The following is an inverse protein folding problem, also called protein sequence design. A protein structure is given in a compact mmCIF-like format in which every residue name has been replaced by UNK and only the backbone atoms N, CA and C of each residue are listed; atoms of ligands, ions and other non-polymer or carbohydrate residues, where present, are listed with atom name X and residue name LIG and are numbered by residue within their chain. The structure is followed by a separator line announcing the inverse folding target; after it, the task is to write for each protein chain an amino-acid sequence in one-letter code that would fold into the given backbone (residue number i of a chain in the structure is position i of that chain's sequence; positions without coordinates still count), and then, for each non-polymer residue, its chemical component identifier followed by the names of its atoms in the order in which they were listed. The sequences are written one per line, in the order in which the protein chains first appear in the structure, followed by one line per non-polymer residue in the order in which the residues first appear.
data_IF_262387109501
#
_entry.id   IF_262387109501
#
_cell.length_a   1.000
_cell.length_b   1.000
_cell.length_c   1.000
_cell.angle_alpha   90.00
_cell.angle_beta   90.00
_cell.angle_gamma   90.00
#
_symmetry.space_group_name_H-M   'P 1'
#
loop_
_entity.id
_entity.type
_entity.pdbx_description
1 polymer ?
#
# COMPACT_ATOMS: atom_id res chain seq x y z
N UNK A 1 -18.59 -8.76 -1.77
CA UNK A 1 -17.40 -8.99 -1.69
C UNK A 1 -16.25 -8.20 -0.54
N UNK A 2 -15.53 -9.27 0.13
CA UNK A 2 -14.48 -9.24 1.48
C UNK A 2 -13.32 -8.20 1.15
N UNK A 3 -12.99 -7.16 1.10
CA UNK A 3 -11.71 -6.48 0.92
C UNK A 3 -10.57 -7.62 1.60
N UNK A 4 -10.38 -7.80 2.98
CA UNK A 4 -9.45 -8.58 3.20
C UNK A 4 -9.11 -9.37 3.03
N UNK A 5 -10.08 -10.65 2.94
CA UNK A 5 -9.94 -12.16 2.16
C UNK A 5 -9.08 -11.90 0.90
N UNK A 6 -9.42 -11.12 0.08
CA UNK A 6 -9.33 -10.89 -1.73
C UNK A 6 -7.96 -10.63 -1.34
N UNK A 7 -7.55 -9.15 -0.39
CA UNK A 7 -6.30 -8.45 -0.60
C UNK A 7 -5.14 -10.05 0.22
N UNK A 8 -5.49 -10.39 0.90
CA UNK A 8 -4.69 -11.38 1.58
C UNK A 8 -4.08 -12.71 0.51
N UNK A 9 -5.58 -13.05 -0.74
CA UNK A 9 -5.28 -13.79 -1.64
C UNK A 9 -4.09 -13.47 -2.50
N UNK A 10 -4.16 -11.87 -2.76
CA UNK A 10 -3.05 -11.62 -3.85
C UNK A 10 -2.00 -11.51 -2.92
N UNK A 11 -1.85 -10.87 -1.79
CA UNK A 11 -0.34 -10.50 -0.77
C UNK A 11 0.46 -12.12 -1.19
N UNK A 12 -0.58 -13.19 -0.89
CA UNK A 12 0.16 -14.68 -0.95
C UNK A 12 0.51 -15.01 -2.07
N UNK A 13 0.01 -14.49 -2.98
CA UNK A 13 0.24 -14.87 -4.42
C UNK A 13 -0.49 -16.18 -4.95
N UNK A 14 -1.52 -16.10 -4.44
CA UNK A 14 -2.06 -17.44 -4.33
C UNK A 14 -3.32 -16.98 -5.54
N UNK A 15 -3.41 -15.90 -6.44
CA UNK A 15 -4.24 -15.59 -7.43
C UNK A 15 -3.49 -15.65 -8.40
N UNK A 16 -4.13 -16.55 -9.64
CA UNK A 16 -3.45 -15.91 -11.11
C UNK A 16 -3.36 -14.69 -11.67
N UNK A 17 -3.30 -14.72 -12.75
CA UNK A 17 -3.28 -12.99 -13.59
C UNK A 17 -4.56 -12.68 -13.69
N UNK A 18 -5.71 -13.77 -14.29
CA UNK A 18 -7.30 -13.92 -14.49
C UNK A 18 -7.80 -13.64 -13.11
N UNK A 19 -7.24 -13.97 -11.89
CA UNK A 19 -7.88 -13.92 -10.52
C UNK A 19 -7.47 -12.48 -10.13
N UNK A 20 -6.32 -12.61 -10.61
CA UNK A 20 -6.20 -10.70 -10.02
C UNK A 20 -6.40 -9.47 -10.44
N UNK A 21 -7.10 -9.68 -11.79
CA UNK A 21 -7.78 -9.13 -12.66
C UNK A 21 -9.27 -9.05 -12.61
N UNK A 22 -9.60 -9.85 -11.97
CA UNK A 22 -11.81 -9.75 -11.75
C UNK A 22 -11.62 -10.04 -9.96
N UNK A 23 -10.47 -9.86 -8.94
CA UNK A 23 -10.40 -9.22 -8.02
C UNK A 23 -9.98 -7.65 -8.26
N UNK A 24 -9.37 -6.91 -8.81
CA UNK A 24 -8.93 -5.92 -8.51
C UNK A 24 -10.62 -5.12 -9.29
N UNK A 25 -11.25 -5.68 -10.36
CA UNK A 25 -12.15 -5.42 -11.07
C UNK A 25 -13.11 -4.83 -9.96
N UNK A 26 -13.39 -6.28 -9.70
CA UNK A 26 -14.84 -6.44 -8.13
C UNK A 26 -14.55 -5.60 -7.10
N UNK A 27 -13.07 -5.05 -6.57
CA UNK A 27 -12.99 -4.11 -5.35
C UNK A 27 -13.14 -2.76 -5.85
N UNK A 28 -12.81 -2.62 -6.89
CA UNK A 28 -12.72 -1.24 -7.97
C UNK A 28 -14.53 -0.93 -8.08
N UNK A 29 -15.03 -1.56 -8.30
CA UNK A 29 -16.33 -1.44 -9.01
C UNK A 29 -17.53 -1.95 -7.62
N UNK A 30 -17.35 -3.02 -6.27
CA UNK A 30 -18.46 -2.88 -5.51
C UNK A 30 -17.88 -2.21 -4.02
N UNK A 31 -16.38 -2.29 -4.07
CA UNK A 31 -15.71 -1.91 -2.28
C UNK A 31 -15.57 -0.08 -2.40
N UNK A 32 -15.22 0.26 -3.98
CA UNK A 32 -14.74 1.52 -3.84
C UNK A 32 -16.21 2.73 -3.65
N UNK A 33 -15.83 3.68 -2.79
CA UNK A 33 -16.79 4.33 -2.61
C UNK A 33 -16.40 5.74 -2.13
N UNK A 34 -17.17 6.53 -1.58
CA UNK A 34 -17.08 8.24 -1.72
C UNK A 34 -15.87 7.95 -0.69
N UNK A 35 -15.62 7.42 0.40
CA UNK A 35 -14.71 7.56 1.54
C UNK A 35 -13.52 6.71 1.06
N UNK A 36 -13.39 5.82 -0.21
CA UNK A 36 -12.08 5.13 -0.03
C UNK A 36 -12.89 3.89 -0.14
N UNK A 37 -12.00 2.85 0.11
CA UNK A 37 -12.55 1.17 0.12
C UNK A 37 -13.40 0.32 1.05
N UNK A 38 -14.11 0.26 0.94
CA UNK A 38 -15.25 -0.33 1.90
C UNK A 38 -14.99 -2.01 2.09
N UNK A 39 -14.72 -2.28 3.61
CA UNK A 39 -14.18 -3.68 3.73
C UNK A 39 -15.11 -4.78 3.32
N UNK A 40 -16.68 -4.26 3.36
CA UNK A 40 -17.75 -5.54 2.33
C UNK A 40 -18.36 -4.27 1.31
N UNK A 41 -18.33 -4.99 0.15
CA UNK A 41 -19.11 -4.32 -0.70
C UNK A 41 -20.86 -3.75 -0.74
N UNK A 42 -21.27 -4.81 0.23
CA UNK A 42 -22.52 -4.97 1.01
C UNK A 42 -22.51 -5.27 2.33
N UNK A 43 -23.07 -4.46 3.18
CA UNK A 43 -23.22 -4.05 4.33
C UNK A 43 -24.55 -5.33 4.38
N UNK A 44 -24.47 -5.75 5.87
CA UNK A 44 -25.51 -6.41 6.62
C UNK A 44 -26.93 -6.04 6.68
N UNK A 45 -28.22 -5.69 6.10
CA UNK A 45 -29.30 -5.28 6.21
C UNK A 45 -30.03 -5.91 7.62
N UNK A 46 -29.67 -7.10 7.93
CA UNK A 46 -30.90 -8.10 8.73
C UNK A 46 -29.13 -8.78 9.51
N UNK A 47 -29.69 -9.43 10.67
CA UNK A 47 -28.26 -10.14 11.49
C UNK A 47 -28.56 -11.38 10.44
N UNK A 48 -27.41 -11.57 10.76
CA UNK A 48 -26.86 -13.36 9.49
C UNK A 48 -26.82 -14.26 11.15
N UNK A 49 -27.52 -15.51 11.00
CA UNK A 49 -27.51 -16.17 12.05
C UNK A 49 -25.93 -16.82 12.03
N UNK A 50 -25.55 -16.74 12.85
CA UNK A 50 -23.88 -17.61 13.07
C UNK A 50 -22.84 -16.63 12.45
N UNK A 51 -23.26 -15.48 11.68
CA UNK A 51 -21.99 -14.19 11.36
C UNK A 51 -21.74 -13.62 12.73
N UNK A 52 -22.33 -13.76 13.60
CA UNK A 52 -21.94 -13.03 14.80
C UNK A 52 -22.41 -10.69 14.65
N UNK A 53 -21.39 -10.39 15.36
CA UNK A 53 -21.59 -9.07 15.58
C UNK A 53 -20.49 -8.54 14.84
N UNK A 54 -20.76 -7.75 13.62
CA UNK A 54 -20.36 -7.38 11.99
C UNK A 54 -19.95 -6.05 11.87
N UNK A 55 -19.78 -5.71 13.41
CA UNK A 55 -18.94 -3.85 13.46
C UNK A 55 -20.42 -3.18 13.89
N UNK A 56 -20.27 -2.06 13.90
CA UNK A 56 -21.41 -0.80 13.52
C UNK A 56 -22.57 -0.50 12.03
N UNK A 57 -23.87 -0.27 12.81
CA UNK A 57 -24.26 -0.30 10.95
C UNK A 57 -24.42 -1.21 10.32
N UNK A 58 -24.23 -1.25 9.19
CA UNK A 58 -24.25 -1.93 8.32
C UNK A 58 -23.08 -2.72 7.85
N UNK A 59 -21.97 -2.62 8.50
CA UNK A 59 -20.72 -3.53 8.52
C UNK A 59 -19.61 -2.94 7.01
N UNK A 60 -20.03 -1.95 6.57
CA UNK A 60 -20.05 -1.53 5.19
C UNK A 60 -18.95 -0.20 5.37
N UNK A 61 -18.43 0.60 6.37
CA UNK A 61 -17.28 1.36 6.16
C UNK A 61 -16.14 1.06 5.65
N UNK A 62 -15.44 2.21 5.23
CA UNK A 62 -14.02 1.96 4.98
C UNK A 62 -13.38 1.67 6.12
N UNK A 63 -12.33 0.75 6.58
CA UNK A 63 -11.78 0.58 7.62
C UNK A 63 -10.57 0.38 7.30
N UNK A 64 -9.61 1.70 7.45
CA UNK A 64 -8.49 2.13 6.91
C UNK A 64 -7.67 0.76 6.90
N UNK A 65 -7.52 -0.08 8.47
CA UNK A 65 -6.38 -0.67 8.60
C UNK A 65 -6.94 -1.66 7.43
N UNK A 66 -7.67 -1.99 6.54
CA UNK A 66 -8.09 -3.34 5.85
C UNK A 66 -7.81 -2.34 4.53
N UNK A 67 -7.80 -1.28 4.25
CA UNK A 67 -7.14 -0.78 3.24
C UNK A 67 -6.07 -0.78 2.76
N UNK A 68 -5.16 -0.59 3.90
CA UNK A 68 -3.91 -0.89 3.96
C UNK A 68 -3.44 -2.17 3.62
N UNK A 69 -4.13 -3.10 3.86
CA UNK A 69 -4.02 -4.38 3.05
C UNK A 69 -3.83 -4.21 1.80
N UNK A 70 -5.13 -3.43 1.15
CA UNK A 70 -5.19 -3.67 -0.17
C UNK A 70 -4.36 -2.59 -0.75
N UNK A 71 -3.90 -1.69 -0.01
CA UNK A 71 -2.38 -0.83 -0.81
C UNK A 71 -1.13 -1.70 -0.73
N UNK A 72 -1.24 -2.71 -0.13
CA UNK A 72 -0.39 -3.83 -0.35
C UNK A 72 -0.37 -4.88 -1.44
N UNK A 73 -1.48 -5.20 -1.39
CA UNK A 73 -1.61 -5.90 -2.61
C UNK A 73 -1.44 -5.66 -3.77
N UNK A 74 -2.26 -4.08 -3.97
CA UNK A 74 -1.93 -3.62 -5.20
C UNK A 74 -0.35 -3.99 -5.56
N UNK A 75 0.12 -3.10 -4.76
CA UNK A 75 1.78 -2.76 -5.00
C UNK A 75 2.15 -4.62 -5.05
N UNK A 76 1.95 -5.65 -4.82
CA UNK A 76 2.23 -7.04 -4.42
C UNK A 76 2.02 -7.21 -5.90
N UNK A 77 1.37 -6.80 -6.39
CA UNK A 77 0.65 -7.18 -8.05
C UNK A 77 0.74 -6.22 -9.12
N UNK A 78 1.29 -4.86 -8.80
CA UNK A 78 2.38 -4.00 -9.98
C UNK A 78 1.33 -3.39 -10.06
N UNK A 79 0.20 -2.77 -9.22
CA UNK A 79 -0.84 -1.31 -9.23
C UNK A 79 -0.19 -0.40 -8.87
N UNK A 80 0.60 0.22 -9.29
CA UNK A 80 1.40 1.29 -8.21
C UNK A 80 0.07 2.79 -8.00
N UNK A 81 -0.33 2.45 -8.89
CA UNK A 81 -1.84 4.11 -9.49
C UNK A 81 -3.21 3.48 -8.36
N UNK A 82 -3.26 2.24 -8.55
CA UNK A 82 -4.20 1.61 -7.18
C UNK A 82 -3.74 2.20 -6.21
N UNK A 83 -2.02 1.08 -5.79
CA UNK A 83 -2.14 1.92 -4.38
C UNK A 83 -2.27 3.20 -3.95
N UNK A 84 -1.38 3.94 -4.78
CA UNK A 84 -1.36 5.38 -4.24
C UNK A 84 -2.87 5.98 -4.13
N UNK A 85 -3.90 5.29 -5.24
CA UNK A 85 -5.32 6.26 -5.10
C UNK A 85 -5.98 5.62 -3.71
N UNK A 86 -5.88 4.25 -3.47
CA UNK A 86 -6.07 3.97 -2.19
C UNK A 86 -5.31 4.58 -0.71
N UNK A 87 -4.13 5.06 -1.41
CA UNK A 87 -3.62 5.44 0.59
C UNK A 87 -3.86 6.66 0.26
N UNK A 88 -4.34 7.73 -0.18
CA UNK A 88 -4.62 8.86 -0.59
C UNK A 88 -6.38 9.26 0.35
N UNK A 89 -7.08 8.07 0.28
CA UNK A 89 -8.21 7.71 1.31
C UNK A 89 -7.50 7.38 2.45
N UNK A 90 -6.99 6.61 3.32
CA UNK A 90 -5.96 7.02 4.30
C UNK A 90 -5.42 8.14 4.94
N UNK A 91 -4.86 8.59 4.22
CA UNK A 91 -3.95 10.22 4.95
C UNK A 91 -4.79 11.01 5.60
N UNK A 92 -4.48 11.86 6.62
CA UNK A 92 -5.47 12.41 6.77
C UNK A 92 -5.44 13.70 7.20
N UNK A 93 -4.50 14.33 6.39
CA UNK A 93 -3.90 15.68 5.26
C UNK A 93 -4.73 16.01 3.51
N UNK A 94 -5.43 14.94 3.15
CA UNK A 94 -5.74 14.62 1.73
C UNK A 94 -6.92 15.40 2.19
N UNK A 95 -7.26 17.12 1.51
CA UNK A 95 -8.22 17.76 2.10
C UNK A 95 -9.71 17.10 0.75
N UNK A 96 -9.21 16.66 -0.17
CA UNK A 96 -9.98 16.19 -0.63
C UNK A 96 -10.95 15.04 -0.15
N UNK A 97 -9.79 14.09 0.64
CA UNK A 97 -10.38 12.68 0.99
C UNK A 97 -10.52 12.92 2.48
N UNK A 98 -10.26 14.18 3.02
CA UNK A 98 -10.07 13.69 4.77
C UNK A 98 -10.57 15.27 5.26
N UNK A 99 -11.55 16.17 4.67
CA UNK A 99 -12.06 17.70 5.12
C UNK A 99 -12.40 17.24 6.31
N UNK A 100 -10.95 18.50 7.09
CA UNK A 100 -10.87 18.77 8.53
C UNK A 100 -12.70 19.10 9.08
N UNK A 101 -13.17 20.45 8.28
CA UNK A 101 -14.53 20.47 8.54
C UNK A 101 -15.67 19.17 8.26
N UNK A 102 -15.80 18.30 7.79
CA UNK A 102 -16.70 16.98 7.68
C UNK A 102 -16.05 16.07 8.67
N UNK A 103 -14.41 15.51 8.57
CA UNK A 103 -14.00 14.94 9.61
C UNK A 103 -13.99 14.91 10.99
N UNK A 104 -13.95 16.21 11.51
CA UNK A 104 -13.51 16.77 12.73
C UNK A 104 -12.46 16.20 13.59
N UNK A 105 -11.77 15.28 12.64
CA UNK A 105 -10.38 15.34 13.13
C UNK A 105 -9.26 16.03 12.95
N UNK A 106 -8.16 16.06 13.47
CA UNK A 106 -7.14 16.67 13.28
C UNK A 106 -6.23 15.79 12.02
N UNK A 107 -5.75 16.93 11.06
CA UNK A 107 -5.43 16.62 9.51
C UNK A 107 -3.74 15.60 9.72
N UNK A 108 -3.28 15.26 10.96
CA UNK A 108 -2.17 14.59 11.46
C UNK A 108 -2.71 13.17 11.70
N UNK A 109 -3.90 13.27 12.58
CA UNK A 109 -4.46 12.07 12.97
C UNK A 109 -4.94 10.68 12.12
N UNK A 110 -4.08 9.83 12.01
CA UNK A 110 -4.35 8.44 11.15
C UNK A 110 -5.89 8.00 11.90
N UNK A 111 -7.07 8.15 10.92
CA UNK A 111 -8.35 7.18 11.54
C UNK A 111 -7.89 5.85 11.51
N UNK A 112 -9.19 5.20 12.64
CA UNK A 112 -9.52 3.77 12.00
C UNK A 112 -10.54 3.27 10.72
N UNK A 113 -11.20 4.33 11.16
CA UNK A 113 -11.97 4.20 10.14
C UNK A 113 -13.18 4.97 9.76
N UNK A 114 -13.88 5.44 8.43
CA UNK A 114 -14.80 6.65 8.24
C UNK A 114 -16.02 6.29 8.20
N UNK A 115 -16.67 6.84 8.77
CA UNK A 115 -18.24 6.60 8.63
C UNK A 115 -18.79 6.86 7.26
N UNK A 116 -19.71 5.59 6.69
CA UNK A 116 -20.33 6.15 5.35
C UNK A 116 -21.83 6.05 5.40
N UNK A 117 -22.54 6.04 7.14
CA UNK A 117 -23.81 6.30 7.61
C UNK A 117 -24.46 7.70 7.12
N UNK A 118 -25.53 7.52 6.64
CA UNK A 118 -25.84 9.24 6.05
C UNK A 118 -26.41 9.80 7.29
N UNK A 119 -26.44 10.00 8.30
CA UNK A 119 -26.46 10.38 9.70
C UNK A 119 -24.90 11.06 10.19
N UNK A 120 -23.68 10.75 9.54
CA UNK A 120 -22.40 10.66 10.60
C UNK A 120 -21.45 10.32 9.24
N UNK A 121 -22.08 10.70 7.99
CA UNK A 121 -20.83 11.04 6.81
C UNK A 121 -20.01 11.37 6.60
N UNK A 122 -18.34 11.03 6.56
CA UNK A 122 -17.51 11.39 6.76
C UNK A 122 -16.75 11.46 8.15
N UNK A 123 -17.45 11.19 9.34
CA UNK A 123 -17.27 11.06 10.61
C UNK A 123 -15.84 10.48 10.60
N UNK A 124 -14.85 10.56 11.63
CA UNK A 124 -13.75 9.45 12.26
C UNK A 124 -14.03 8.46 13.43
N UNK A 125 -13.64 7.23 13.26
CA UNK A 125 -13.89 6.50 14.44
C UNK A 125 -12.32 6.28 15.05
N UNK A 126 -11.87 6.35 16.33
CA UNK A 126 -10.44 5.52 16.78
C UNK A 126 -9.45 6.41 16.10
N UNK A 127 -9.24 7.45 15.96
CA UNK A 127 -8.00 8.44 15.77
C UNK A 127 -6.98 7.79 16.79
N UNK A 128 -5.59 8.11 16.19
CA UNK A 128 -4.34 7.64 16.79
C UNK A 128 -4.62 6.14 17.48
N UNK A 129 -5.79 5.60 17.78
CA UNK A 129 -5.07 4.15 17.95
C UNK A 129 -5.89 3.22 17.34
N UNK A 130 -4.75 3.10 16.49
CA UNK A 130 -5.07 1.83 15.50
C UNK A 130 -3.94 1.65 14.91
N UNK A 131 -3.96 -0.25 14.76
CA UNK A 131 -2.69 -0.61 13.90
C UNK A 131 -2.47 0.25 12.13
N UNK A 132 -3.98 0.58 11.64
CA UNK A 132 -3.45 1.66 10.27
C UNK A 132 -2.09 2.57 10.64
N UNK A 133 -2.05 3.23 11.38
CA UNK A 133 -0.95 3.68 11.81
C UNK A 133 0.85 2.84 10.81
N UNK A 134 0.30 1.89 11.72
CA UNK A 134 1.84 1.09 11.37
C UNK A 134 2.21 0.59 9.89
N UNK A 135 0.73 0.20 9.13
CA UNK A 135 0.76 0.18 7.77
C UNK A 135 0.91 1.02 7.24
N UNK A 136 0.81 2.31 7.25
CA UNK A 136 1.02 3.90 6.73
C UNK A 136 2.49 4.25 6.31
N UNK A 137 3.23 3.46 7.54
CA UNK A 137 4.43 3.99 7.68
C UNK A 137 4.93 2.70 6.30
N UNK A 138 4.46 1.52 6.43
CA UNK A 138 5.15 0.32 6.03
C UNK A 138 4.98 0.94 4.35
N UNK A 139 3.79 1.24 4.30
CA UNK A 139 3.09 1.95 2.84
C UNK A 139 4.61 2.42 2.41
N UNK A 140 4.57 3.36 2.59
CA UNK A 140 5.98 4.39 2.32
C UNK A 140 7.37 3.47 1.84
N UNK A 141 7.65 2.87 3.04
CA UNK A 141 9.35 1.94 2.82
C UNK A 141 8.84 0.89 1.64
N UNK A 142 8.11 0.08 3.07
CA UNK A 142 8.31 -1.10 2.12
C UNK A 142 7.43 -1.71 1.01
N UNK A 143 6.62 -0.55 0.76
CA UNK A 143 5.51 -1.09 -0.66
C UNK A 143 5.57 -0.71 -1.83
N UNK A 144 5.63 1.20 -1.29
CA UNK A 144 5.98 2.10 -2.96
C UNK A 144 7.28 1.94 -2.78
N UNK A 145 8.55 2.25 -1.99
CA UNK A 145 9.92 2.02 -2.33
C UNK A 145 10.69 0.64 -2.33
N UNK A 146 9.58 -0.36 -1.83
CA UNK A 146 9.70 -1.49 -2.24
C UNK A 146 11.00 -2.41 -1.56
N UNK A 147 11.29 -1.39 -0.26
CA UNK A 147 12.75 -1.84 0.57
C UNK A 147 11.59 -3.11 1.43
N UNK A 148 12.70 -4.19 1.12
CA UNK A 148 12.72 -5.42 2.38
C UNK A 148 13.63 -6.20 2.93
N UNK A 149 14.13 -6.21 4.31
CA UNK A 149 15.14 -6.46 4.81
C UNK A 149 15.17 -8.29 4.79
N UNK A 150 16.27 -8.70 4.40
CA UNK A 150 15.91 -10.91 4.35
C UNK A 150 16.85 -10.79 5.42
N UNK A 151 17.25 -12.18 5.98
CA UNK A 151 18.06 -12.73 6.53
C UNK A 151 19.63 -12.30 6.16
N UNK A 152 19.64 -12.30 4.90
CA UNK A 152 21.10 -11.90 4.27
C UNK A 152 21.29 -10.91 3.28
N UNK A 153 20.75 -9.98 3.68
CA UNK A 153 20.76 -8.62 2.32
C UNK A 153 19.41 -8.29 2.39
N UNK A 154 19.33 -7.22 1.71
CA UNK A 154 18.08 -6.53 1.27
C UNK A 154 17.80 -6.43 -0.16
N UNK A 155 16.13 -6.16 -0.24
CA UNK A 155 15.43 -6.57 -1.67
C UNK A 155 14.81 -4.96 -1.81
N UNK A 156 15.31 -4.71 -3.22
CA UNK A 156 14.28 -3.34 -3.77
C UNK A 156 13.59 -3.95 -4.56
N UNK A 157 12.53 -3.79 -3.88
CA UNK A 157 11.33 -3.66 -5.72
C UNK A 157 10.40 -2.65 -5.61
N UNK A 158 10.65 -1.59 -6.20
CA UNK A 158 10.06 -0.29 -6.10
C UNK A 158 8.13 -0.80 -6.33
N UNK A 159 7.29 0.02 -6.29
CA UNK A 159 6.00 0.33 -6.87
C UNK A 159 5.75 1.57 -6.85
N UNK A 160 6.22 2.41 -7.27
CA UNK A 160 6.19 3.89 -6.98
C UNK A 160 5.15 4.47 -8.19
N UNK A 161 4.12 5.27 -7.51
CA UNK A 161 3.68 6.20 -8.50
C UNK A 161 4.08 7.34 -9.31
N UNK A 162 3.64 7.28 -11.01
CA UNK A 162 4.33 8.06 -11.73
C UNK A 162 3.98 9.64 -10.97
N UNK A 163 3.26 9.87 -10.29
CA UNK A 163 3.23 10.98 -9.82
C UNK A 163 4.10 11.37 -8.76
N UNK A 164 4.60 10.07 -8.24
CA UNK A 164 6.54 10.57 -7.58
C UNK A 164 7.17 11.64 -8.03
N UNK A 165 7.36 11.02 -9.34
CA UNK A 165 8.47 11.62 -10.47
C UNK A 165 9.80 11.13 -9.89
N UNK A 166 10.90 11.67 -10.30
CA UNK A 166 11.85 11.21 -9.67
C UNK A 166 12.36 11.38 -8.36
N UNK A 167 12.46 10.52 -7.59
CA UNK A 167 12.58 10.86 -5.75
C UNK A 167 13.49 10.10 -5.44
N UNK A 168 13.90 10.44 -3.81
CA UNK A 168 15.14 9.79 -2.91
C UNK A 168 14.26 9.23 -1.66
N UNK A 169 15.25 8.33 -1.09
CA UNK A 169 15.09 7.63 0.07
C UNK A 169 16.50 7.76 0.85
N UNK A 170 16.53 7.48 2.31
CA UNK A 170 17.35 7.93 3.07
C UNK A 170 17.33 6.76 4.31
N UNK A 171 18.24 5.73 4.67
CA UNK A 171 17.81 5.20 5.61
C UNK A 171 19.00 4.16 6.40
N UNK A 172 19.09 3.28 7.33
CA UNK A 172 19.73 2.78 7.92
C UNK A 172 19.69 1.98 8.11
N UNK A 173 20.15 0.50 7.63
CA UNK A 173 20.20 -0.50 7.85
C UNK A 173 21.70 -1.85 8.41
N UNK A 174 21.79 -2.49 9.41
CA UNK A 174 22.78 -2.53 9.87
C UNK A 174 24.22 -1.83 10.44
N UNK A 175 23.80 -0.53 10.71
CA UNK A 175 24.52 0.39 10.55
C UNK A 175 24.84 1.29 9.69
N UNK A 176 24.36 0.58 8.52
CA UNK A 176 25.30 1.35 7.26
C UNK A 176 24.29 1.68 6.56
N UNK A 177 24.81 3.31 5.97
CA UNK A 177 24.03 4.02 5.38
C UNK A 177 23.07 3.65 4.41
N UNK A 178 22.38 3.99 3.83
CA UNK A 178 21.72 3.93 2.26
C UNK A 178 20.90 5.38 1.95
N UNK A 179 21.77 5.77 0.68
CA UNK A 179 20.69 6.33 -0.38
C UNK A 179 19.95 5.68 -1.51
N UNK A 180 19.13 5.86 -1.65
CA UNK A 180 18.71 5.10 -3.34
C UNK A 180 17.71 6.20 -4.15
N UNK A 181 18.09 6.71 -5.21
CA UNK A 181 17.81 7.42 -5.70
C UNK A 181 16.87 6.39 -7.18
N UNK A 182 15.66 7.49 -7.09
CA UNK A 182 14.84 6.55 -8.17
C UNK A 182 14.17 7.26 -9.30
N UNK A 183 14.91 6.87 -10.69
CA UNK A 183 14.54 7.53 -11.77
C UNK A 183 13.53 6.94 -12.55
N UNK A 184 12.34 7.46 -12.83
CA UNK A 184 11.04 7.15 -13.59
C UNK A 184 11.77 7.23 -14.84
N UNK A 185 11.95 6.35 -15.93
CA UNK A 185 11.99 6.02 -16.88
C UNK A 185 10.93 5.36 -18.02
N UNK A 186 10.74 5.39 -19.20
CA UNK A 186 9.64 4.78 -19.96
C UNK A 186 10.68 3.28 -20.76
N UNK A 187 11.75 2.83 -20.47
CA UNK A 187 12.51 1.94 -20.82
C UNK A 187 11.97 0.85 -20.53
N UNK A 188 12.14 -0.06 -21.32
CA UNK A 188 11.54 -1.67 -20.82
C UNK A 188 12.30 -2.26 -19.70
N UNK A 189 13.94 -2.46 -20.21
CA UNK A 189 14.49 -2.62 -19.18
C UNK A 189 15.09 -1.70 -18.09
N UNK A 190 14.98 -2.17 -16.95
CA UNK A 190 15.39 -1.32 -15.94
C UNK A 190 16.89 -1.72 -15.45
N UNK A 191 17.58 -0.51 -15.13
CA UNK A 191 18.81 -0.44 -14.55
C UNK A 191 18.72 -0.11 -13.35
N UNK A 192 19.62 -0.93 -12.88
CA UNK A 192 20.11 -0.46 -11.11
C UNK A 192 21.75 -0.50 -11.28
N UNK A 193 22.15 0.54 -10.29
CA UNK A 193 23.92 0.99 -10.22
C UNK A 193 24.01 1.21 -9.08
N UNK A 194 24.93 0.17 -8.28
CA UNK A 194 25.01 -0.21 -6.78
C UNK A 194 26.44 0.64 -6.44
N UNK A 195 26.68 1.27 -5.83
CA UNK A 195 27.99 1.93 -5.49
C UNK A 195 28.73 2.24 -7.08
N UNK A 196 28.41 2.42 -8.10
CA UNK A 196 28.58 3.33 -9.29
C UNK A 196 29.29 2.23 -9.85
N UNK A 197 28.70 0.82 -10.00
CA UNK A 197 28.73 0.01 -10.62
C UNK A 197 27.09 -0.90 -11.48
N UNK A 198 27.06 -1.36 -12.60
CA UNK A 198 25.95 -2.18 -12.92
C UNK A 198 26.03 -3.02 -11.86
N UNK A 199 24.50 -3.40 -11.52
CA UNK A 199 24.05 -4.22 -10.46
C UNK A 199 22.74 -5.27 -11.42
N UNK A 200 22.93 -6.57 -10.89
CA UNK A 200 21.77 -7.45 -10.91
C UNK A 200 20.48 -7.44 -11.00
N UNK A 201 19.55 -7.68 -11.77
CA UNK A 201 18.05 -7.22 -11.51
C UNK A 201 17.39 -8.35 -11.60
N UNK A 202 16.03 -8.75 -11.04
CA UNK A 202 15.34 -9.64 -12.07
C UNK A 202 14.23 -8.96 -12.26
N UNK A 203 13.50 -9.73 -13.33
CA UNK A 203 11.97 -9.48 -13.11
C UNK A 203 10.66 -10.39 -12.10
N UNK A 204 10.17 -9.68 -11.02
CA UNK A 204 9.06 -10.54 -10.20
C UNK A 204 8.08 -11.15 -11.31
N UNK A 205 7.56 -12.57 -11.47
CA UNK A 205 6.76 -12.86 -12.34
C UNK A 205 5.61 -12.46 -11.70
N UNK A 206 5.05 -12.48 -10.57
CA UNK A 206 4.05 -12.01 -10.21
C UNK A 206 3.51 -10.50 -10.55
N UNK A 207 4.30 -9.44 -10.03
CA UNK A 207 4.23 -8.10 -10.30
C UNK A 207 4.44 -7.29 -11.69
N UNK A 208 5.98 -8.31 -12.33
CA UNK A 208 5.94 -7.45 -13.77
C UNK A 208 7.23 -6.49 -12.98
N UNK A 209 7.46 -6.69 -11.98
CA UNK A 209 8.07 -5.29 -11.13
C UNK A 209 9.79 -5.75 -11.39
N UNK A 210 10.78 -5.09 -11.99
CA UNK A 210 11.96 -5.14 -11.08
C UNK A 210 12.47 -5.02 -10.06
N UNK A 211 13.05 -6.02 -9.31
CA UNK A 211 14.05 -5.80 -8.57
C UNK A 211 15.43 -6.38 -8.11
N UNK A 212 16.22 -5.60 -7.43
CA UNK A 212 17.42 -6.15 -7.43
C UNK A 212 17.70 -6.47 -5.95
N UNK A 213 18.75 -6.97 -5.68
CA UNK A 213 19.18 -7.88 -4.41
C UNK A 213 20.60 -7.53 -3.85
N UNK A 214 20.69 -7.31 -2.81
CA UNK A 214 21.86 -6.54 -2.21
C UNK A 214 22.48 -7.60 -0.70
N UNK A 215 23.26 -8.19 -0.99
CA UNK A 215 23.85 -9.31 0.11
C UNK A 215 24.79 -8.47 1.16
N UNK A 216 24.29 -8.51 2.52
CA UNK A 216 25.16 -7.83 3.52
C UNK A 216 26.43 -7.90 2.98
N UNK A 217 27.70 -8.78 2.76
CA UNK A 217 28.88 -8.98 2.63
C UNK A 217 29.04 -8.30 1.55
N UNK A 218 28.18 -7.37 0.72
CA UNK A 218 28.32 -6.64 -0.27
C UNK A 218 28.49 -4.96 0.09
N UNK A 219 27.53 -5.02 0.95
CA UNK A 219 27.37 -3.58 1.52
C UNK A 219 28.48 -2.80 1.96
N UNK A 220 28.90 -1.48 1.79
CA UNK A 220 29.98 -0.34 2.17
C UNK A 220 29.01 0.01 3.56
N UNK A 221 29.61 1.30 4.05
CA UNK A 221 29.17 1.94 5.24
C UNK A 221 28.31 3.32 4.30
N UNK A 222 28.91 3.45 3.61
CA UNK A 222 27.87 4.24 3.18
C UNK A 222 27.71 3.61 1.28
N UNK A 223 26.78 3.42 1.38
CA UNK A 223 25.23 2.98 0.30
C UNK A 223 24.76 3.79 -1.26
N UNK A 224 25.22 3.88 -1.90
CA UNK A 224 24.40 4.26 -3.01
C UNK A 224 23.24 3.08 -4.23
N UNK A 225 22.35 3.45 -4.31
CA UNK A 225 21.66 2.91 -5.39
C UNK A 225 20.82 4.02 -6.18
N UNK A 226 21.65 3.90 -7.30
CA UNK A 226 20.54 4.64 -8.29
C UNK A 226 19.49 3.00 -9.21
N UNK A 227 18.07 3.45 -9.15
CA UNK A 227 17.34 2.40 -9.71
C UNK A 227 16.12 2.80 -10.77
N UNK A 228 16.02 2.45 -12.14
CA UNK A 228 15.20 3.13 -12.48
C UNK A 228 14.01 2.01 -12.91
N UNK A 229 12.75 2.88 -12.56
CA UNK A 229 11.47 2.29 -12.32
C UNK A 229 10.45 2.66 -13.56
#
# INVERSE_FOLDING_TARGET
MYLVSNAWALIAGCADKEMQESIFNHIESKNFGTRGYNTNSNGFRAPVEKAGRIGLGSGSSPYNHAQSFYVRACCECGHPELAYKATRYILPFEEEYAPVAKTYAPPFAIANSYSNGQRFMHRVQFQYLSGTVSYVLRTVYNFFFGITYGYRGLTVKPCIPAEFGDCSVEFTYLGKKFTIHFKQTEKAEKTVIFNGKEWATKINENSGKTMAYFADEELLENNVIEFEY
#
